data_IF_222692007788
#
_entry.id   IF_222692007788
#
_cell.length_a   1.000
_cell.length_b   1.000
_cell.length_c   1.000
_cell.angle_alpha   90.00
_cell.angle_beta   90.00
_cell.angle_gamma   90.00
#
_symmetry.space_group_name_H-M   'P 1'
#
loop_
_entity.id
_entity.type
_entity.pdbx_description
1 polymer ?
#
# COMPACT_ATOMS: atom_id res chain seq x y z
N UNK A 1 2.58 4.97 -59.64
CA UNK A 1 2.15 4.14 -58.58
C UNK A 1 2.52 3.15 -57.61
N UNK A 2 2.75 3.20 -56.31
CA UNK A 2 3.36 2.66 -55.47
C UNK A 2 2.61 2.62 -54.18
N UNK A 3 2.11 1.36 -53.71
CA UNK A 3 1.29 0.95 -52.58
C UNK A 3 2.50 1.09 -51.61
N UNK A 4 2.38 1.92 -50.64
CA UNK A 4 3.05 1.73 -49.37
C UNK A 4 1.74 1.09 -48.25
N UNK A 5 2.61 -0.07 -47.95
CA UNK A 5 2.09 -1.40 -47.34
C UNK A 5 2.39 -0.74 -45.36
N UNK A 6 0.89 -0.01 -44.82
CA UNK A 6 0.84 0.37 -43.44
C UNK A 6 1.06 -1.62 -42.50
N UNK A 7 2.33 -1.17 -41.98
CA UNK A 7 2.70 -1.84 -40.95
C UNK A 7 1.53 -1.95 -39.79
N UNK A 8 1.20 -2.72 -39.29
CA UNK A 8 -0.13 -2.65 -37.92
C UNK A 8 1.07 -2.45 -36.72
N UNK A 9 1.27 -1.70 -36.28
CA UNK A 9 1.93 -1.73 -34.75
C UNK A 9 1.05 -2.66 -33.57
N UNK A 10 1.54 -3.99 -33.52
CA UNK A 10 1.16 -4.34 -32.31
C UNK A 10 1.20 -3.87 -30.97
N UNK A 11 0.45 -3.41 -30.63
CA UNK A 11 0.63 -3.10 -28.99
C UNK A 11 0.54 -4.55 -28.39
N UNK A 12 1.30 -4.63 -27.76
CA UNK A 12 2.21 -5.56 -26.73
C UNK A 12 1.28 -5.20 -25.22
N UNK A 13 0.16 -5.94 -25.31
CA UNK A 13 -0.72 -5.23 -23.92
C UNK A 13 0.20 -6.74 -22.95
N UNK A 14 0.84 -6.27 -22.23
CA UNK A 14 1.37 -7.35 -20.92
C UNK A 14 0.21 -7.97 -20.24
N UNK A 15 0.03 -8.77 -19.86
CA UNK A 15 -1.07 -9.42 -19.64
C UNK A 15 -1.25 -9.39 -18.42
N UNK A 16 -2.06 -8.38 -17.10
CA UNK A 16 -2.20 -8.45 -16.17
C UNK A 16 -2.62 -9.56 -15.69
N UNK A 17 -1.36 -10.05 -14.71
CA UNK A 17 -1.60 -11.31 -13.84
C UNK A 17 -2.31 -11.09 -12.71
N UNK A 18 -3.34 -12.06 -12.86
CA UNK A 18 -4.36 -12.59 -11.72
C UNK A 18 -3.45 -11.73 -9.87
N UNK A 19 -4.64 -11.11 -9.36
CA UNK A 19 -4.42 -10.34 -8.05
C UNK A 19 -3.75 -11.27 -7.48
N UNK A 20 -4.67 -12.56 -7.17
CA UNK A 20 -4.13 -13.55 -5.91
C UNK A 20 -2.86 -14.35 -6.41
N UNK A 21 -2.56 -14.40 -7.46
CA UNK A 21 -1.19 -14.84 -7.97
C UNK A 21 0.34 -13.84 -6.81
N UNK A 22 -0.13 -12.54 -7.26
CA UNK A 22 0.96 -11.69 -7.38
C UNK A 22 0.58 -11.62 -5.25
N UNK A 23 0.12 -11.83 -4.71
CA UNK A 23 -0.60 -12.29 -3.52
C UNK A 23 -0.04 -13.62 -2.84
N UNK A 24 0.06 -14.08 -3.35
CA UNK A 24 1.11 -15.26 -3.02
C UNK A 24 2.03 -15.44 -3.13
N UNK A 25 2.87 -15.13 -3.96
CA UNK A 25 4.22 -14.65 -4.17
C UNK A 25 4.82 -13.30 -3.35
N UNK A 26 4.25 -12.68 -3.04
CA UNK A 26 4.61 -11.60 -1.75
C UNK A 26 4.33 -12.48 -0.61
N UNK A 27 3.33 -13.24 -0.23
CA UNK A 27 3.81 -14.00 1.10
C UNK A 27 5.10 -14.53 0.92
N UNK A 28 5.42 -15.23 0.40
CA UNK A 28 6.47 -16.45 0.55
C UNK A 28 8.00 -15.44 0.33
N UNK A 29 7.72 -14.67 -0.73
CA UNK A 29 8.81 -13.36 -0.38
C UNK A 29 9.37 -12.84 0.70
N UNK A 30 7.87 -12.38 1.50
CA UNK A 30 7.84 -11.76 3.09
C UNK A 30 8.54 -12.67 4.41
N UNK A 31 7.88 -14.03 3.70
CA UNK A 31 8.20 -15.41 4.87
C UNK A 31 9.60 -15.36 4.79
N UNK A 32 10.10 -15.41 3.53
CA UNK A 32 11.38 -15.91 3.72
C UNK A 32 12.61 -14.91 3.82
N UNK A 33 12.23 -13.36 4.04
CA UNK A 33 12.35 -12.42 4.46
C UNK A 33 12.59 -11.68 5.82
N UNK A 34 11.44 -12.35 6.26
CA UNK A 34 11.15 -12.16 8.22
C UNK A 34 11.84 -13.63 8.84
N UNK A 35 12.35 -14.54 8.19
CA UNK A 35 13.40 -15.14 8.59
C UNK A 35 15.03 -14.66 9.05
N UNK A 36 15.46 -13.67 8.04
CA UNK A 36 16.49 -12.98 8.19
C UNK A 36 16.61 -11.36 8.91
N UNK A 37 15.72 -10.55 9.72
CA UNK A 37 15.15 -9.80 10.84
C UNK A 37 15.66 -10.61 12.09
N UNK A 38 17.00 -10.38 12.17
CA UNK A 38 17.45 -10.47 13.83
C UNK A 38 16.69 -10.20 14.79
N UNK A 39 16.42 -11.99 15.43
CA UNK A 39 16.27 -12.43 17.20
C UNK A 39 14.86 -11.65 17.90
N UNK A 40 14.53 -10.52 17.31
CA UNK A 40 13.13 -10.00 17.26
C UNK A 40 12.01 -10.86 16.62
N UNK A 41 10.58 -11.06 17.79
CA UNK A 41 9.64 -12.04 17.49
C UNK A 41 8.62 -10.25 16.72
N UNK A 42 9.33 -9.77 16.08
CA UNK A 42 8.61 -8.60 15.18
C UNK A 42 8.54 -9.00 13.58
N UNK A 43 7.60 -9.37 13.56
CA UNK A 43 7.10 -9.46 11.99
C UNK A 43 6.24 -8.82 11.30
N UNK A 44 6.43 -8.49 9.68
CA UNK A 44 5.42 -7.92 8.62
C UNK A 44 4.74 -9.07 8.27
N UNK A 45 3.28 -9.14 7.82
CA UNK A 45 2.44 -9.78 6.88
C UNK A 45 1.79 -9.21 6.03
N UNK A 46 1.58 -9.74 4.89
CA UNK A 46 0.80 -8.97 4.19
C UNK A 46 -0.40 -10.12 4.66
N UNK A 47 -1.46 -9.51 4.48
CA UNK A 47 -2.68 -9.99 5.34
C UNK A 47 -3.96 -10.94 3.88
N UNK A 48 -4.02 -12.00 4.02
CA UNK A 48 -4.96 -12.50 2.79
C UNK A 48 -6.37 -12.07 3.09
N UNK A 49 -7.34 -11.66 2.14
CA UNK A 49 -8.65 -11.03 2.27
C UNK A 49 -9.39 -12.40 3.18
N UNK A 50 -9.53 -13.40 2.89
CA UNK A 50 -9.56 -14.40 3.94
C UNK A 50 -9.07 -14.43 5.62
N UNK A 51 -8.15 -14.04 6.16
CA UNK A 51 -7.72 -13.64 7.38
C UNK A 51 -7.69 -12.27 7.60
N UNK A 52 -8.94 -11.44 7.14
CA UNK A 52 -9.04 -10.13 8.18
C UNK A 52 -9.99 -10.43 8.84
N UNK A 53 -11.02 -11.03 8.77
CA UNK A 53 -12.17 -10.96 9.15
C UNK A 53 -11.51 -11.47 10.88
N UNK A 54 -10.99 -11.83 10.92
CA UNK A 54 -10.38 -12.05 12.58
C UNK A 54 -9.70 -11.21 13.47
N UNK A 55 -9.03 -10.65 12.51
CA UNK A 55 -7.99 -9.16 13.16
C UNK A 55 -8.61 -7.75 13.21
N UNK A 56 -10.09 -7.60 12.20
CA UNK A 56 -10.58 -6.51 11.78
C UNK A 56 -10.90 -5.50 12.85
N UNK A 57 -11.49 -5.68 14.08
CA UNK A 57 -11.79 -4.83 15.11
C UNK A 57 -10.45 -4.34 15.41
N UNK A 58 -9.62 -4.86 15.76
CA UNK A 58 -8.00 -4.27 15.73
C UNK A 58 -7.25 -3.25 14.30
N UNK A 59 -7.36 -3.54 13.34
CA UNK A 59 -7.01 -3.23 12.28
C UNK A 59 -8.11 -1.56 12.42
N UNK A 60 -9.23 -1.76 12.87
CA UNK A 60 -10.28 -0.51 13.04
C UNK A 60 -9.84 0.32 13.56
N UNK A 61 -8.93 0.15 14.71
CA UNK A 61 -8.74 0.91 15.60
C UNK A 61 -7.37 1.61 14.82
N UNK A 62 -6.12 1.21 14.22
CA UNK A 62 -5.50 1.74 13.64
C UNK A 62 -6.20 2.56 12.73
N UNK A 63 -7.16 1.78 12.07
CA UNK A 63 -7.14 2.92 10.83
C UNK A 63 -8.04 4.24 11.63
N UNK A 64 -8.56 4.53 12.36
CA UNK A 64 -9.60 5.06 13.09
C UNK A 64 -8.43 6.37 13.51
N UNK A 65 -7.06 5.52 13.96
CA UNK A 65 -5.91 6.39 14.51
C UNK A 65 -5.36 7.51 13.11
N UNK A 66 -5.38 6.80 12.11
CA UNK A 66 -4.82 7.14 10.95
C UNK A 66 -5.88 8.11 10.36
N UNK A 67 -7.12 7.89 10.12
CA UNK A 67 -8.17 8.86 9.86
C UNK A 67 -7.92 10.16 10.77
N UNK A 68 -8.11 10.18 11.66
CA UNK A 68 -8.42 11.32 12.53
C UNK A 68 -7.32 12.52 11.97
N UNK A 69 -6.74 11.98 11.40
CA UNK A 69 -5.47 12.95 10.70
C UNK A 69 -5.74 13.15 8.96
N UNK A 70 -6.98 12.53 8.48
CA UNK A 70 -7.00 12.79 7.09
C UNK A 70 -8.55 14.17 6.95
N UNK A 71 -8.67 14.37 5.85
CA UNK A 71 -9.55 15.53 5.37
C UNK A 71 -11.30 14.57 5.37
N UNK A 72 -11.53 13.44 5.59
CA UNK A 72 -12.70 12.82 5.47
C UNK A 72 -12.92 12.32 4.83
N UNK A 73 -12.19 11.76 4.09
CA UNK A 73 -12.31 11.12 2.45
C UNK A 73 -12.83 9.69 2.68
N UNK A 74 -12.33 8.75 3.91
CA UNK A 74 -12.79 7.44 4.14
C UNK A 74 -12.93 7.55 5.47
N UNK A 75 -13.58 6.34 5.74
CA UNK A 75 -13.90 5.88 7.04
C UNK A 75 -13.49 4.92 7.33
N UNK A 76 -12.90 4.49 8.46
CA UNK A 76 -11.97 3.10 8.49
C UNK A 76 -13.38 1.67 8.10
N UNK A 77 -14.33 1.66 8.24
CA UNK A 77 -15.72 0.42 7.58
C UNK A 77 -15.06 0.86 6.16
N UNK A 78 -14.63 1.57 5.48
CA UNK A 78 -14.62 1.98 4.06
C UNK A 78 -13.86 1.33 3.35
N UNK A 79 -12.52 0.88 4.56
CA UNK A 79 -11.66 0.02 3.84
C UNK A 79 -11.51 -1.49 3.18
N UNK A 80 -13.13 -1.92 4.33
CA UNK A 80 -13.32 -3.16 4.23
C UNK A 80 -13.76 -3.68 2.85
N UNK A 81 -14.88 -3.53 1.92
CA UNK A 81 -15.03 -4.04 0.59
C UNK A 81 -13.41 -4.06 0.04
N UNK A 82 -12.93 -2.72 0.19
CA UNK A 82 -11.49 -2.86 -1.09
C UNK A 82 -10.53 -3.46 -0.63
N UNK A 83 -10.42 -4.17 0.53
CA UNK A 83 -9.50 -5.38 0.73
C UNK A 83 -9.65 -6.58 0.85
N UNK A 84 -11.16 -6.62 0.78
CA UNK A 84 -11.99 -8.50 0.56
C UNK A 84 -11.88 -8.65 -0.63
N UNK A 85 -12.19 -7.53 -1.75
CA UNK A 85 -12.03 -7.19 -2.93
C UNK A 85 -10.10 -7.63 -3.59
N UNK A 86 -9.33 -7.92 -3.15
CA UNK A 86 -7.96 -7.56 -3.38
C UNK A 86 -7.73 -5.83 -3.85
N UNK A 87 -8.28 -5.14 -4.12
CA UNK A 87 -7.99 -3.41 -4.56
C UNK A 87 -6.98 -2.82 -3.56
N UNK A 88 -6.96 -3.42 -2.51
CA UNK A 88 -5.88 -2.64 -1.48
C UNK A 88 -5.60 -3.95 -1.17
N UNK A 89 -4.14 -3.66 -0.60
CA UNK A 89 -3.70 -4.69 0.62
C UNK A 89 -3.46 -3.88 2.01
N UNK A 90 -3.75 -5.19 2.63
CA UNK A 90 -3.41 -4.70 4.62
C UNK A 90 -2.33 -5.28 4.94
N UNK A 91 -1.27 -5.22 4.92
CA UNK A 91 -0.18 -5.26 6.27
C UNK A 91 -0.35 -5.02 7.27
N UNK A 92 -0.08 -5.77 8.25
CA UNK A 92 0.11 -5.88 9.68
C UNK A 92 1.58 -6.21 10.51
N UNK A 93 1.79 -5.30 11.36
CA UNK A 93 3.05 -5.44 12.18
C UNK A 93 2.67 -6.39 13.47
N UNK A 94 3.49 -7.88 13.70
CA UNK A 94 3.39 -8.42 14.43
C UNK A 94 4.82 -8.47 15.98
N UNK A 95 4.40 -8.12 16.91
CA UNK A 95 5.17 -8.22 17.90
C UNK A 95 4.72 -9.61 19.43
N UNK A 96 5.46 -10.38 19.15
CA UNK A 96 4.76 -11.32 19.91
C UNK A 96 3.45 -12.12 20.00
N UNK A 97 2.62 -11.92 18.58
CA UNK A 97 1.46 -12.30 18.35
C UNK A 97 0.55 -11.11 18.27
N UNK A 98 1.15 -9.99 19.25
CA UNK A 98 0.15 -8.97 19.25
C UNK A 98 -0.23 -7.89 17.72
N UNK A 99 -1.17 -7.74 17.66
CA UNK A 99 -0.49 -6.38 16.02
C UNK A 99 -0.66 -5.17 16.77
N UNK A 100 0.67 -5.02 16.92
CA UNK A 100 1.33 -3.47 16.57
C UNK A 100 0.89 -2.39 15.81
N UNK A 101 1.11 -2.67 14.56
CA UNK A 101 0.50 -2.01 13.51
C UNK A 101 -0.21 -2.26 12.25
N UNK A 102 -0.58 -1.32 11.93
CA UNK A 102 -1.48 -1.59 10.32
C UNK A 102 -1.31 -0.79 9.72
N UNK A 103 -0.82 -0.91 8.18
CA UNK A 103 -0.87 -0.67 6.61
C UNK A 103 -1.41 -1.26 5.58
N UNK A 104 -2.18 -0.06 4.78
CA UNK A 104 -3.05 -0.24 3.84
C UNK A 104 -2.09 0.32 2.55
N UNK A 105 -2.19 -0.90 1.51
CA UNK A 105 -1.60 -0.06 0.41
C UNK A 105 -2.30 -0.42 -1.35
N UNK A 106 -2.41 0.52 -1.78
CA UNK A 106 -2.85 0.03 -2.99
C UNK A 106 -2.10 0.49 -4.42
N UNK A 107 -2.15 -0.70 -5.39
CA UNK A 107 -1.71 -0.55 -6.45
C UNK A 107 -1.62 0.32 -7.94
N UNK A 108 -1.36 1.84 -7.97
CA UNK A 108 -2.10 2.61 -8.88
C UNK A 108 -1.42 2.43 -10.35
N UNK A 109 -2.41 1.26 -11.16
CA UNK A 109 -1.43 0.99 -12.60
C UNK A 109 -1.62 2.80 -13.90
N UNK A 110 -0.82 3.48 -13.57
CA UNK A 110 -0.54 4.35 -14.27
C UNK A 110 -0.24 4.46 -15.42
N UNK A 111 -0.72 4.71 -16.96
CA UNK A 111 0.04 4.33 -18.46
C UNK A 111 0.99 3.65 -18.70
N UNK A 112 2.53 4.61 -17.66
CA UNK A 112 3.77 4.67 -18.03
C UNK A 112 4.30 4.14 -16.46
N UNK A 113 3.75 3.91 -15.25
CA UNK A 113 4.63 3.50 -14.62
C UNK A 113 3.60 2.94 -13.27
N UNK A 114 3.42 1.80 -12.97
CA UNK A 114 3.07 1.24 -11.63
C UNK A 114 3.58 1.49 -9.95
N UNK A 115 2.92 1.96 -9.45
CA UNK A 115 3.10 2.93 -8.26
C UNK A 115 2.11 2.08 -7.05
N UNK A 116 3.28 1.63 -6.23
CA UNK A 116 2.24 1.16 -4.80
C UNK A 116 2.08 2.55 -4.12
N UNK A 117 0.65 2.95 -3.53
CA UNK A 117 0.34 3.73 -2.87
C UNK A 117 0.31 3.69 -1.18
N UNK A 118 0.67 4.18 -0.33
CA UNK A 118 0.32 3.94 0.78
C UNK A 118 -0.70 5.09 1.23
N UNK A 119 -1.84 4.39 1.77
CA UNK A 119 -3.32 4.72 2.09
C UNK A 119 -3.32 5.47 3.35
N UNK A 120 -2.72 4.41 4.15
CA UNK A 120 -3.40 4.34 5.62
C UNK A 120 -1.98 4.06 6.21
N UNK A 121 -1.53 4.53 7.60
CA UNK A 121 -0.51 3.50 8.37
C UNK A 121 -0.59 4.10 9.71
N UNK A 122 -1.22 3.40 10.74
CA UNK A 122 -0.68 3.82 12.34
C UNK A 122 -0.41 2.57 12.52
N UNK A 123 -0.20 2.99 14.19
CA UNK A 123 0.09 1.70 14.84
C UNK A 123 1.11 2.57 16.35
N UNK A 124 1.20 1.47 17.03
CA UNK A 124 2.55 2.01 18.33
C UNK A 124 3.87 1.51 17.38
N UNK A 125 4.99 2.13 18.06
CA UNK A 125 6.56 1.82 18.19
C UNK A 125 6.71 1.80 17.05
N UNK A 126 6.61 2.99 15.88
CA UNK A 126 6.60 3.78 14.86
C UNK A 126 8.06 3.08 14.26
N UNK A 127 8.99 3.78 15.32
CA UNK A 127 10.31 3.63 14.85
C UNK A 127 10.84 1.98 14.49
N UNK A 128 10.10 0.84 15.23
CA UNK A 128 10.31 -0.72 14.55
C UNK A 128 9.84 -1.01 13.56
N UNK A 129 8.34 -0.61 13.23
CA UNK A 129 8.03 -0.91 11.70
C UNK A 129 8.65 0.04 10.89
N UNK A 130 8.87 0.81 10.61
CA UNK A 130 9.19 1.76 9.77
C UNK A 130 10.90 0.77 8.99
N UNK A 131 11.49 0.30 9.93
CA UNK A 131 12.40 -0.51 9.55
C UNK A 131 12.20 -1.90 8.15
N UNK A 132 10.92 -1.90 8.55
CA UNK A 132 10.29 -2.64 7.55
C UNK A 132 9.80 -2.24 6.15
N UNK A 133 10.19 -0.74 6.31
CA UNK A 133 9.54 -0.42 4.64
C UNK A 133 10.87 -1.32 3.69
N UNK A 134 11.75 -1.85 3.77
CA UNK A 134 12.70 -2.07 2.63
C UNK A 134 11.97 -3.60 1.98
N UNK A 135 10.78 -4.15 2.86
CA UNK A 135 10.42 -5.11 2.70
C UNK A 135 9.12 -5.32 1.75
N UNK A 136 8.58 -3.78 2.22
CA UNK A 136 7.61 -3.54 1.33
C UNK A 136 7.91 -3.12 -0.21
N UNK A 137 9.39 -2.15 0.27
CA UNK A 137 9.67 -1.92 -1.43
C UNK A 137 10.04 -2.59 -2.56
N UNK A 138 10.61 -3.90 -1.35
CA UNK A 138 11.05 -5.14 -2.53
C UNK A 138 10.00 -6.03 -3.01
N UNK A 139 8.72 -6.38 -2.19
CA UNK A 139 7.61 -6.81 -2.71
C UNK A 139 7.07 -6.17 -4.07
N UNK A 140 6.61 -4.59 -3.63
CA UNK A 140 6.25 -3.66 -4.50
C UNK A 140 7.48 -3.71 -6.16
N UNK A 141 8.13 -3.84 -6.16
CA UNK A 141 9.24 -4.23 -6.95
C UNK A 141 8.86 -5.33 -7.41
N UNK A 142 8.94 -7.00 -6.76
CA UNK A 142 8.41 -8.09 -7.60
C UNK A 142 7.28 -7.99 -8.63
N UNK A 143 6.55 -7.06 -7.78
CA UNK A 143 4.67 -6.98 -8.77
C UNK A 143 4.96 -6.06 -9.69
N UNK A 144 5.81 -5.45 -10.33
CA UNK A 144 6.38 -4.83 -11.46
C UNK A 144 6.32 -2.98 -11.20
N UNK A 145 6.33 -2.15 -9.80
CA UNK A 145 5.61 -0.94 -9.35
C UNK A 145 7.59 -0.94 -9.25
N UNK A 146 7.60 1.07 -10.06
CA UNK A 146 8.56 1.61 -10.09
C UNK A 146 8.67 3.14 -8.88
N UNK A 147 7.91 2.90 -7.85
CA UNK A 147 7.92 3.70 -6.64
C UNK A 147 6.81 3.56 -6.03
N UNK A 148 7.36 3.61 -4.73
CA UNK A 148 5.88 4.42 -3.62
C UNK A 148 5.71 5.72 -3.50
N UNK A 149 4.72 5.77 -3.02
CA UNK A 149 3.91 7.10 -2.71
C UNK A 149 3.39 7.38 -1.63
N UNK A 150 2.81 8.19 -0.69
CA UNK A 150 2.04 8.27 0.01
C UNK A 150 1.57 9.88 -0.11
N UNK A 151 0.02 10.29 0.82
CA UNK A 151 -0.12 11.27 1.02
C UNK A 151 -0.07 11.67 2.37
N UNK A 152 1.03 12.23 2.68
CA UNK A 152 1.11 12.13 4.28
C UNK A 152 1.67 13.69 4.68
N UNK A 153 1.26 14.08 5.58
CA UNK A 153 1.94 15.79 6.43
C UNK A 153 3.14 15.54 6.50
N UNK A 154 3.57 16.90 6.26
CA UNK A 154 4.95 16.99 5.87
C UNK A 154 5.95 16.56 7.13
N UNK A 155 5.69 16.30 8.33
CA UNK A 155 5.85 15.58 9.38
C UNK A 155 7.14 14.20 8.87
N UNK A 156 6.29 13.64 8.11
CA UNK A 156 6.41 12.10 7.28
C UNK A 156 7.99 12.07 6.60
N UNK A 157 8.38 13.50 6.03
CA UNK A 157 9.85 13.71 5.65
C UNK A 157 10.70 13.83 6.29
N UNK A 158 10.81 13.68 7.76
CA UNK A 158 11.44 13.79 8.69
C UNK A 158 12.33 12.25 9.10
N UNK A 159 11.17 11.48 8.60
CA UNK A 159 11.35 10.15 8.89
C UNK A 159 11.64 9.26 7.97
N UNK A 160 10.91 9.82 6.67
CA UNK A 160 11.21 9.13 5.50
C UNK A 160 12.51 9.69 4.50
N UNK A 161 13.56 9.64 4.89
CA UNK A 161 14.79 10.28 4.84
C UNK A 161 15.21 10.75 3.06
N UNK A 162 14.76 9.20 2.70
CA UNK A 162 14.99 8.94 1.33
C UNK A 162 13.83 9.41 0.50
N UNK A 163 12.76 9.71 0.97
CA UNK A 163 11.66 10.28 0.29
C UNK A 163 11.82 11.90 -0.44
N UNK A 164 11.46 11.70 -1.58
CA UNK A 164 11.17 13.25 -1.54
C UNK A 164 10.03 13.60 -1.82
N UNK A 165 9.48 15.20 -1.40
CA UNK A 165 8.38 15.91 -1.75
C UNK A 165 8.02 16.61 -3.26
N UNK A 166 7.37 15.76 -4.38
CA UNK A 166 7.36 16.10 -5.28
C UNK A 166 6.07 16.92 -6.09
N UNK A 167 4.85 16.67 -5.30
CA UNK A 167 3.91 17.02 -5.36
C UNK A 167 3.85 17.58 -3.98
N UNK A 168 2.29 18.80 -4.21
CA UNK A 168 1.25 19.20 -3.00
C UNK A 168 0.02 19.05 -3.79
N UNK A 169 -0.98 18.58 -2.40
CA UNK A 169 -2.53 18.27 -2.98
C UNK A 169 -2.77 19.49 -2.85
N UNK A 170 -3.73 20.34 -3.57
CA UNK A 170 -4.60 21.50 -3.54
C UNK A 170 -5.97 21.59 -3.88
N UNK A 171 -6.65 21.56 -2.65
CA UNK A 171 -8.22 21.42 -2.25
C UNK A 171 -9.18 22.60 -2.29
N UNK A 172 -10.11 22.29 -2.93
CA UNK A 172 -11.28 23.67 -2.47
C UNK A 172 -12.54 23.20 -2.74
N UNK A 173 -12.92 23.58 -1.57
CA UNK A 173 -14.46 23.08 -1.07
C UNK A 173 -15.31 23.86 -1.80
N UNK A 174 -16.39 23.29 -2.21
CA UNK A 174 -16.96 23.30 -3.47
C UNK A 174 -18.75 23.82 -2.55
N UNK A 175 -18.71 23.02 -1.39
CA UNK A 175 -20.24 23.31 -0.80
C UNK A 175 -19.63 24.70 -0.02
N UNK A 176 -19.17 25.04 0.14
CA UNK A 176 -18.82 26.65 1.17
C UNK A 176 -19.30 27.58 0.62
N UNK A 177 -20.22 27.42 -0.79
CA UNK A 177 -20.81 28.56 -1.68
C UNK A 177 -21.78 28.69 -1.81
N UNK A 178 -22.72 27.44 -0.74
CA UNK A 178 -24.36 27.29 -1.25
C UNK A 178 -24.91 28.02 0.13
N UNK A 179 -24.10 29.00 1.17
CA UNK A 179 -24.83 29.68 1.40
C UNK A 179 -25.15 31.39 1.71
#
# INVERSE_FOLDING_TARGET
MSRRANQGEETSSTPTEPTGILEARAREFISSKNQHLHGSNYKIILVAPEDIEPIWDQVVLHLDMAIAHSEGEMGAEDFYPYLMDGQMQLWVARNDGELDASMVTQIIPYPRKRVLRIISIAGDKMEQWIEFLPLIEGWALSIGCTSLECWGRKGWLKILQDWKCSYHIITKDLTARMH
#
